data_IF_238788645338
#
_entry.id   IF_238788645338
#
_cell.length_a   1.000
_cell.length_b   1.000
_cell.length_c   1.000
_cell.angle_alpha   90.00
_cell.angle_beta   90.00
_cell.angle_gamma   90.00
#
_symmetry.space_group_name_H-M   'P 1'
#
loop_
_entity.id
_entity.type
_entity.pdbx_description
1 polymer ?
#
# COMPACT_ATOMS: atom_id res chain seq x y z
N UNK A 1 10.84 -5.11 1.57
CA UNK A 1 9.06 -5.43 1.62
C UNK A 1 9.04 -5.71 3.13
N UNK A 2 7.96 -5.50 3.63
CA UNK A 2 7.45 -6.05 4.95
C UNK A 2 5.91 -6.55 4.72
N UNK A 3 6.06 -7.70 4.87
CA UNK A 3 4.33 -8.85 5.19
C UNK A 3 3.35 -7.76 6.19
N UNK A 4 2.14 -7.38 5.71
CA UNK A 4 1.21 -6.48 6.19
C UNK A 4 -0.26 -7.57 5.84
N UNK A 5 -0.98 -7.98 6.77
CA UNK A 5 -2.16 -9.04 7.22
C UNK A 5 -3.23 -7.47 7.00
N UNK A 6 -4.69 -7.01 5.83
CA UNK A 6 -5.50 -6.62 6.66
C UNK A 6 -6.62 -7.38 7.64
N UNK A 7 -6.53 -6.56 8.79
CA UNK A 7 -7.57 -7.01 9.84
C UNK A 7 -9.03 -7.47 9.25
N UNK A 8 -9.66 -6.78 8.13
CA UNK A 8 -10.67 -6.59 7.48
C UNK A 8 -10.79 -7.78 6.93
N UNK A 9 -9.90 -7.99 5.93
CA UNK A 9 -9.87 -9.05 5.05
C UNK A 9 -9.37 -10.48 5.06
N UNK A 10 -8.44 -10.11 5.82
CA UNK A 10 -7.28 -11.36 6.43
C UNK A 10 -6.49 -11.39 5.24
N UNK A 11 -6.30 -10.35 4.12
CA UNK A 11 -5.43 -10.44 3.29
C UNK A 11 -4.13 -10.39 3.47
N UNK A 12 -2.92 -10.86 3.28
CA UNK A 12 -1.77 -10.95 3.06
C UNK A 12 -1.00 -10.75 2.04
N UNK A 13 -0.80 -9.55 2.23
CA UNK A 13 0.17 -8.79 1.09
C UNK A 13 1.67 -8.31 1.52
N UNK A 14 2.53 -7.94 0.58
CA UNK A 14 3.65 -7.73 0.64
C UNK A 14 3.83 -5.98 0.48
N UNK A 15 4.33 -5.18 1.40
CA UNK A 15 4.35 -3.79 1.63
C UNK A 15 5.82 -3.00 1.42
N UNK A 16 5.54 -2.67 0.72
CA UNK A 16 6.96 -1.22 0.88
C UNK A 16 6.75 0.43 0.60
N UNK A 17 7.29 0.54 1.47
CA UNK A 17 7.03 2.53 1.40
C UNK A 17 8.85 2.57 0.94
N UNK A 18 8.57 3.17 -0.29
CA UNK A 18 9.34 3.90 -1.24
C UNK A 18 9.68 5.27 -0.72
N UNK A 19 8.49 6.12 -0.34
CA UNK A 19 8.14 7.27 0.30
C UNK A 19 6.94 7.88 0.91
N UNK A 20 6.26 8.92 1.21
CA UNK A 20 4.76 8.80 2.13
C UNK A 20 3.70 9.15 0.84
N UNK A 21 4.34 9.51 -0.30
CA UNK A 21 3.42 9.30 -1.54
C UNK A 21 3.44 8.47 -2.29
N UNK A 22 4.55 7.22 -2.41
CA UNK A 22 4.75 6.36 -3.21
C UNK A 22 5.00 4.76 -2.77
N UNK A 23 3.98 4.33 -2.27
CA UNK A 23 3.70 2.86 -1.74
C UNK A 23 3.74 1.83 -2.81
N UNK A 24 4.63 0.91 -2.92
CA UNK A 24 4.44 -0.23 -3.97
C UNK A 24 4.01 -1.38 -2.78
N UNK A 25 2.50 -2.19 -3.54
CA UNK A 25 2.26 -3.36 -2.81
C UNK A 25 2.33 -4.44 -4.02
N UNK A 26 2.42 -5.37 -3.08
CA UNK A 26 2.70 -6.59 -3.59
C UNK A 26 1.20 -8.06 -3.13
N UNK A 27 0.82 -8.06 -4.55
CA UNK A 27 -0.48 -9.17 -4.38
C UNK A 27 -0.20 -10.35 -4.66
N UNK A 28 -0.47 -11.59 -3.23
CA UNK A 28 -0.52 -12.57 -3.87
C UNK A 28 -1.75 -13.62 -4.56
N UNK A 29 -1.67 -14.20 -4.72
CA UNK A 29 -3.11 -15.18 -5.19
C UNK A 29 -3.74 -15.49 -3.84
N UNK A 30 -3.39 -15.91 -2.93
CA UNK A 30 -3.65 -16.04 -1.72
C UNK A 30 -4.64 -14.83 -0.95
N UNK A 31 -4.03 -13.10 -1.13
CA UNK A 31 -4.60 -12.19 -0.70
C UNK A 31 -5.76 -11.61 -1.73
N UNK A 32 -5.74 -12.11 -3.01
CA UNK A 32 -6.58 -11.66 -4.09
C UNK A 32 -8.05 -12.81 -3.54
N UNK A 33 -7.67 -13.75 -3.50
CA UNK A 33 -8.85 -14.31 -2.69
C UNK A 33 -9.60 -14.19 -1.73
N UNK A 34 -8.77 -13.91 -0.42
CA UNK A 34 -9.22 -13.34 0.40
C UNK A 34 -10.35 -12.04 0.32
N UNK A 35 -9.62 -11.05 -0.72
CA UNK A 35 -10.55 -9.97 -0.51
C UNK A 35 -11.39 -10.05 -1.51
N UNK A 36 -12.84 -9.75 -0.83
CA UNK A 36 -13.85 -10.26 -1.64
C UNK A 36 -14.31 -9.72 -2.73
N UNK A 37 -13.62 -7.98 -2.40
CA UNK A 37 -14.05 -6.96 -2.99
C UNK A 37 -13.03 -7.23 -4.48
N UNK A 38 -11.66 -7.52 -4.14
CA UNK A 38 -10.74 -8.17 -5.54
C UNK A 38 -10.95 -9.67 -6.36
N UNK A 39 -11.46 -10.73 -5.46
CA UNK A 39 -12.45 -11.84 -5.52
C UNK A 39 -13.42 -11.40 -6.79
N UNK A 40 -13.62 -10.93 -6.30
CA UNK A 40 -15.07 -10.38 -7.28
C UNK A 40 -15.47 -9.91 -8.42
N UNK A 41 -14.31 -9.88 -9.20
CA UNK A 41 -13.99 -9.85 -10.57
C UNK A 41 -15.04 -9.17 -11.20
N UNK A 42 -14.69 -7.64 -11.18
CA UNK A 42 -15.26 -6.84 -12.30
C UNK A 42 -13.71 -6.32 -13.01
N UNK A 43 -14.26 -7.08 -14.17
CA UNK A 43 -12.85 -6.94 -15.18
C UNK A 43 -12.78 -5.68 -15.27
N UNK A 44 -11.68 -5.08 -14.25
CA UNK A 44 -10.73 -3.68 -14.53
C UNK A 44 -9.63 -3.63 -15.37
N UNK A 45 -9.71 -2.78 -16.41
CA UNK A 45 -8.74 -2.84 -17.46
C UNK A 45 -7.26 -2.82 -16.98
N UNK A 46 -6.21 -3.68 -17.65
CA UNK A 46 -4.64 -3.25 -17.28
C UNK A 46 -4.43 -1.66 -17.33
N UNK A 47 -4.41 -0.84 -15.88
CA UNK A 47 -4.00 -0.22 -15.11
C UNK A 47 -5.08 1.03 -14.97
N UNK A 48 -6.18 0.61 -14.92
CA UNK A 48 -7.40 0.90 -13.90
C UNK A 48 -6.95 0.81 -12.44
N UNK A 49 -6.63 2.05 -11.26
CA UNK A 49 -6.76 2.19 -10.08
C UNK A 49 -7.11 0.68 -9.37
N UNK A 50 -6.84 -0.25 -8.61
CA UNK A 50 -7.00 -1.08 -8.02
C UNK A 50 -8.13 -0.48 -6.82
N UNK A 51 -9.14 -1.05 -6.64
CA UNK A 51 -9.89 -0.50 -5.54
C UNK A 51 -9.54 -1.18 -4.76
N UNK A 52 -8.30 -0.34 -4.14
CA UNK A 52 -7.49 -1.01 -2.35
C UNK A 52 -8.42 -0.96 -1.49
N UNK A 53 -8.79 -2.16 -1.23
CA UNK A 53 -9.43 -2.73 0.21
C UNK A 53 -8.60 -1.33 1.38
N UNK A 54 -9.86 -0.48 1.26
CA UNK A 54 -9.58 1.03 2.27
C UNK A 54 -8.84 0.95 3.79
N UNK A 55 -9.34 -0.34 3.74
CA UNK A 55 -8.93 -0.79 5.47
C UNK A 55 -7.39 -1.40 5.29
N UNK A 56 -7.27 -1.80 4.30
CA UNK A 56 -5.55 -2.16 4.23
C UNK A 56 -4.69 -1.04 3.85
N UNK A 57 -5.40 0.39 3.27
CA UNK A 57 -4.32 1.18 2.73
C UNK A 57 -4.08 1.98 4.05
N UNK A 58 -5.39 2.18 4.98
CA UNK A 58 -5.37 2.64 6.38
C UNK A 58 -3.94 2.15 7.54
N UNK A 59 -4.25 0.57 7.41
CA UNK A 59 -3.21 -0.16 7.99
C UNK A 59 -1.98 0.17 7.14
N UNK A 60 -1.53 0.33 6.22
CA UNK A 60 -0.32 0.33 5.48
C UNK A 60 0.22 1.94 6.25
N UNK A 61 -0.80 3.18 6.02
CA UNK A 61 -0.22 4.19 6.83
C UNK A 61 -0.24 4.14 8.48
N UNK A 62 -0.84 3.40 9.25
CA UNK A 62 -0.88 2.99 10.48
C UNK A 62 0.37 2.61 10.75
N UNK A 63 0.80 1.40 9.54
CA UNK A 63 2.01 0.94 9.86
C UNK A 63 3.12 1.74 9.67
N UNK A 64 2.95 2.64 8.33
CA UNK A 64 4.22 3.37 8.17
C UNK A 64 4.58 4.47 9.29
N UNK A 65 3.25 5.26 9.92
CA UNK A 65 3.79 6.23 11.05
C UNK A 65 3.90 5.83 12.17
N UNK A 66 3.27 4.61 12.70
CA UNK A 66 4.36 3.44 13.85
C UNK A 66 5.45 2.92 13.96
N UNK A 67 6.13 3.31 12.68
CA UNK A 67 7.53 2.68 12.35
C UNK A 67 7.64 1.17 12.23
N UNK A 68 6.53 0.89 11.89
CA UNK A 68 6.70 -0.91 11.75
C UNK A 68 6.74 -1.32 10.35
N UNK A 69 6.68 -0.06 9.41
CA UNK A 69 7.38 -0.72 8.19
C UNK A 69 8.37 0.74 7.79
N UNK A 70 9.61 0.51 7.45
CA UNK A 70 10.09 1.55 7.02
C UNK A 70 9.81 1.84 5.87
N UNK A 71 9.76 3.01 5.87
CA UNK A 71 10.08 4.25 4.64
C UNK A 71 11.52 4.27 4.04
N UNK A 72 11.77 3.71 2.59
CA UNK A 72 12.72 3.99 2.03
C UNK A 72 13.40 5.19 1.84
N UNK A 73 13.02 6.34 1.12
CA UNK A 73 12.58 7.22 1.53
C UNK A 73 12.21 8.36 2.47
N UNK A 74 12.59 8.28 3.39
CA UNK A 74 11.91 9.31 4.92
C UNK A 74 12.85 11.13 4.42
N UNK A 75 13.26 11.16 3.45
CA UNK A 75 14.08 12.08 3.29
C UNK A 75 13.02 13.29 3.09
N UNK A 76 13.04 14.38 4.10
CA UNK A 76 11.60 15.71 3.75
C UNK A 76 12.09 16.36 2.64
N UNK A 77 11.37 16.34 1.75
CA UNK A 77 10.87 16.80 0.37
C UNK A 77 11.45 18.41 0.68
N UNK A 78 12.87 18.91 0.82
CA UNK A 78 13.24 20.12 1.31
C UNK A 78 12.74 20.80 -0.09
N UNK A 79 11.80 21.58 0.28
CA UNK A 79 11.31 22.50 -1.35
C UNK A 79 12.79 23.36 -1.48
N UNK A 80 13.00 23.31 -2.66
CA UNK A 80 13.98 23.99 -3.24
C UNK A 80 13.66 25.09 -2.97
N UNK A 81 14.20 25.90 -2.20
CA UNK A 81 14.82 27.21 -2.22
C UNK A 81 15.20 27.94 -3.48
N UNK A 82 14.10 28.64 -3.84
CA UNK A 82 14.32 29.03 -5.00
C UNK A 82 15.27 30.18 -5.13
N UNK A 83 16.55 30.02 -5.45
CA UNK A 83 17.83 30.35 -5.62
C UNK A 83 17.32 31.95 -6.51
N UNK A 84 17.42 32.88 -6.04
CA UNK A 84 17.79 34.69 -6.37
C UNK A 84 17.90 34.50 -7.69
#
# INVERSE_FOLDING_TARGET
MQPLQCTECGAAVLVQKNSWEHTSVQWNDDARAACRELAGGAARRVGAPLERCQTLTDVIENAARSGSIPVADDTPVRPLAQSH
#
